data_IF_641166764529
#
_entry.id   IF_641166764529
#
_cell.length_a   1.000
_cell.length_b   1.000
_cell.length_c   1.000
_cell.angle_alpha   90.00
_cell.angle_beta   90.00
_cell.angle_gamma   90.00
#
_symmetry.space_group_name_H-M   'P 1'
#
loop_
_entity.id
_entity.type
_entity.pdbx_description
1 polymer ?
#
# COMPACT_ATOMS: atom_id res chain seq x y z
N UNK A 1 5.59 14.29 -50.25
CA UNK A 1 6.52 13.80 -48.68
C UNK A 1 6.86 14.70 -48.15
N UNK A 2 7.03 14.85 -46.82
CA UNK A 2 6.28 13.91 -45.93
C UNK A 2 5.99 14.85 -45.01
N UNK A 3 5.10 14.75 -44.22
CA UNK A 3 4.97 15.63 -42.77
C UNK A 3 5.29 14.80 -41.72
N UNK A 4 6.42 15.08 -40.58
CA UNK A 4 7.12 14.79 -39.82
C UNK A 4 6.06 15.04 -38.82
N UNK A 5 4.88 14.74 -37.99
CA UNK A 5 3.64 14.70 -37.18
C UNK A 5 4.85 14.65 -35.71
N UNK A 6 5.03 15.67 -34.94
CA UNK A 6 5.95 15.77 -33.99
C UNK A 6 4.89 14.67 -32.99
N UNK A 7 5.93 13.61 -31.77
CA UNK A 7 5.32 13.32 -31.11
C UNK A 7 4.61 14.37 -30.20
N UNK A 8 3.48 14.46 -29.84
CA UNK A 8 2.68 14.91 -28.82
C UNK A 8 2.91 14.46 -27.51
N UNK A 9 3.92 14.85 -26.87
CA UNK A 9 4.03 14.16 -25.45
C UNK A 9 2.80 15.04 -24.22
N UNK A 10 2.04 14.20 -24.33
CA UNK A 10 1.12 14.05 -23.14
C UNK A 10 1.39 14.27 -21.89
N UNK A 11 1.80 15.77 -21.25
CA UNK A 11 2.09 15.74 -19.99
C UNK A 11 0.92 15.30 -19.52
N UNK A 12 0.51 14.49 -18.24
CA UNK A 12 -0.22 14.16 -17.71
C UNK A 12 0.04 15.22 -16.72
N UNK A 13 -1.03 15.93 -15.86
CA UNK A 13 -0.63 16.76 -14.92
C UNK A 13 -0.47 15.97 -14.04
N UNK A 14 0.45 15.91 -13.13
CA UNK A 14 1.07 14.98 -12.20
C UNK A 14 0.03 15.42 -11.16
N UNK A 15 -0.72 14.94 -10.99
CA UNK A 15 -1.67 14.39 -9.38
C UNK A 15 -0.96 14.66 -8.20
N UNK A 16 -0.81 15.86 -7.34
CA UNK A 16 -0.22 16.27 -6.42
C UNK A 16 -0.48 14.47 -5.45
N UNK A 17 0.64 13.60 -5.11
CA UNK A 17 0.33 12.96 -4.38
C UNK A 17 0.63 13.19 -3.03
N UNK A 18 -0.33 12.87 -1.80
CA UNK A 18 -0.70 13.00 -0.90
C UNK A 18 -0.50 11.45 0.05
N UNK A 19 0.25 11.78 1.44
CA UNK A 19 0.00 10.97 2.08
C UNK A 19 -1.12 9.59 2.57
N UNK A 20 -1.55 8.89 2.03
CA UNK A 20 -2.63 8.17 2.11
C UNK A 20 -2.67 6.77 3.87
N UNK A 21 -3.79 7.14 4.96
CA UNK A 21 -3.50 6.37 5.70
C UNK A 21 -5.28 5.77 5.99
N UNK A 22 -4.54 4.16 6.36
CA UNK A 22 -5.85 3.47 6.73
C UNK A 22 -5.20 2.63 8.03
N UNK A 23 -6.67 2.79 8.49
CA UNK A 23 -6.37 2.19 10.35
C UNK A 23 -7.41 1.04 10.40
N UNK A 24 -7.25 0.09 10.77
CA UNK A 24 -8.14 -1.22 11.71
C UNK A 24 -7.94 -1.80 12.94
N UNK A 25 -8.46 -2.93 12.98
CA UNK A 25 -8.16 -3.84 14.36
C UNK A 25 -8.44 -5.36 14.11
N UNK A 26 -7.75 -6.21 14.25
CA UNK A 26 -7.30 -7.42 13.59
C UNK A 26 -7.44 -8.09 12.52
N UNK A 27 -7.41 -8.56 12.02
CA UNK A 27 -7.50 -8.56 10.37
C UNK A 27 -8.74 -8.10 9.51
N UNK A 28 -8.73 -7.83 8.47
CA UNK A 28 -9.85 -6.80 7.71
C UNK A 28 -8.73 -6.38 6.43
N UNK A 29 -9.65 -6.47 5.42
CA UNK A 29 -9.51 -5.96 4.20
C UNK A 29 -10.03 -4.56 4.15
N UNK A 30 -9.14 -3.68 3.39
CA UNK A 30 -9.35 -2.26 3.20
C UNK A 30 -9.07 -1.80 1.86
N UNK A 31 -9.88 -0.97 1.63
CA UNK A 31 -9.53 -0.28 0.48
C UNK A 31 -8.89 1.40 0.63
N UNK A 32 -7.72 1.56 0.10
CA UNK A 32 -7.37 2.81 -0.03
C UNK A 32 -6.87 3.56 -1.77
N UNK A 33 -7.35 4.64 -2.16
CA UNK A 33 -6.87 5.16 -3.25
C UNK A 33 -5.48 5.41 -3.50
N UNK A 34 -4.75 5.14 -4.68
CA UNK A 34 -3.40 5.62 -4.51
C UNK A 34 -2.59 5.81 -5.20
N UNK A 35 -2.70 7.24 -5.66
CA UNK A 35 -2.40 8.24 -7.20
C UNK A 35 -1.34 8.23 -7.50
N UNK A 36 0.12 8.11 -6.92
CA UNK A 36 1.28 7.78 -7.41
C UNK A 36 1.55 6.46 -7.74
N UNK A 37 3.23 6.41 -8.34
CA UNK A 37 3.21 4.77 -8.74
C UNK A 37 4.29 4.23 -7.48
N UNK A 38 4.89 4.69 -6.63
CA UNK A 38 5.47 4.36 -5.40
C UNK A 38 5.25 5.18 -4.24
N UNK A 39 5.13 4.23 -3.18
CA UNK A 39 5.16 4.31 -1.94
C UNK A 39 6.08 4.05 -0.97
N UNK A 40 6.48 4.83 0.05
CA UNK A 40 7.04 4.23 1.24
C UNK A 40 5.75 3.91 2.39
N UNK A 41 5.53 2.51 2.56
CA UNK A 41 4.57 2.39 3.46
C UNK A 41 4.93 2.26 4.83
N UNK A 42 4.89 2.82 6.23
CA UNK A 42 5.12 3.36 7.50
C UNK A 42 3.95 1.91 8.06
N UNK A 43 4.27 1.12 8.92
CA UNK A 43 3.47 -0.04 9.58
C UNK A 43 3.36 0.10 11.10
N UNK A 44 2.12 0.06 11.72
CA UNK A 44 2.11 0.01 13.13
C UNK A 44 1.40 -1.06 13.40
N UNK A 45 1.29 -1.73 14.31
CA UNK A 45 0.58 -2.73 14.77
C UNK A 45 0.70 -3.25 16.44
N UNK A 46 -0.22 -3.49 17.35
CA UNK A 46 -0.30 -3.25 18.61
C UNK A 46 0.23 -4.65 18.98
N UNK A 47 -0.24 -5.58 17.92
CA UNK A 47 -0.07 -7.37 18.14
C UNK A 47 1.33 -7.38 17.37
N UNK A 48 1.77 -8.48 17.87
CA UNK A 48 3.32 -9.14 17.30
C UNK A 48 3.88 -9.65 15.58
N UNK A 49 2.57 -9.51 15.22
CA UNK A 49 2.28 -10.25 13.68
C UNK A 49 1.66 -9.25 13.09
N UNK A 50 2.34 -8.91 11.77
CA UNK A 50 1.12 -8.21 10.73
C UNK A 50 1.88 -8.49 9.27
N UNK A 51 0.74 -8.74 8.62
CA UNK A 51 1.24 -9.09 6.76
C UNK A 51 -0.18 -7.72 6.39
N UNK A 52 0.51 -7.53 5.18
CA UNK A 52 -0.53 -6.25 4.35
C UNK A 52 0.11 -7.24 3.26
N UNK A 53 -1.20 -7.64 2.52
CA UNK A 53 -0.95 -8.49 0.81
C UNK A 53 -2.07 -7.33 -0.02
N UNK A 54 -2.14 -6.50 -0.79
CA UNK A 54 -2.72 -6.31 -1.82
C UNK A 54 -3.93 -7.65 -2.40
N UNK A 55 -4.78 -7.38 -2.84
CA UNK A 55 -6.07 -8.20 -3.01
C UNK A 55 -5.69 -8.14 -4.54
N UNK A 56 -6.06 -9.12 -5.50
CA UNK A 56 -5.96 -9.04 -7.26
C UNK A 56 -7.08 -9.00 -7.79
N UNK A 57 -7.89 -8.59 -8.56
CA UNK A 57 -8.62 -8.61 -9.44
C UNK A 57 -9.85 -10.13 -9.32
N UNK A 58 -8.73 -11.19 -9.47
CA UNK A 58 -9.80 -12.94 -9.21
C UNK A 58 -9.54 -12.88 -7.53
N UNK A 59 -9.76 -11.84 -6.34
CA UNK A 59 -9.92 -11.97 -5.03
C UNK A 59 -8.98 -12.66 -4.38
N UNK A 60 -8.03 -13.07 -4.88
CA UNK A 60 -6.58 -13.42 -4.38
C UNK A 60 -5.71 -12.87 -3.25
N UNK A 61 -4.96 -13.33 -2.78
CA UNK A 61 -3.60 -12.39 -2.28
C UNK A 61 -2.58 -12.28 -3.11
N UNK A 62 -2.35 -11.14 -3.17
CA UNK A 62 -0.86 -10.76 -3.66
C UNK A 62 0.40 -10.88 -3.09
N UNK A 63 1.44 -10.62 -3.42
CA UNK A 63 1.98 -10.48 -3.32
C UNK A 63 2.58 -9.74 -1.66
N UNK A 64 2.66 -10.00 -0.62
CA UNK A 64 2.62 -9.44 1.10
C UNK A 64 4.05 -8.02 0.21
N UNK A 65 3.39 -6.72 0.79
CA UNK A 65 3.86 -5.98 0.89
C UNK A 65 4.48 -5.82 2.34
N UNK A 66 3.93 -6.02 3.05
CA UNK A 66 4.80 -5.83 4.98
C UNK A 66 4.32 -7.94 5.20
N UNK A 67 5.37 -8.06 5.81
CA UNK A 67 5.83 -9.07 6.59
C UNK A 67 6.47 -8.98 7.93
N UNK A 68 6.06 -9.06 8.86
CA UNK A 68 6.69 -8.38 9.92
C UNK A 68 6.24 -9.48 11.14
N UNK A 69 6.71 -10.42 11.59
CA UNK A 69 6.06 -11.43 12.76
C UNK A 69 7.63 -11.68 13.88
N UNK A 70 7.10 -11.11 15.01
CA UNK A 70 8.32 -11.19 16.30
C UNK A 70 7.93 -12.12 16.82
N UNK A 71 9.31 -12.65 17.65
CA UNK A 71 9.32 -13.89 18.44
C UNK A 71 8.52 -13.76 19.59
N UNK A 72 7.73 -12.54 20.46
CA UNK A 72 7.11 -12.39 21.50
C UNK A 72 5.75 -11.91 21.28
N UNK A 73 4.85 -11.13 22.31
CA UNK A 73 3.90 -10.17 22.38
C UNK A 73 4.11 -8.70 22.34
N UNK A 74 4.89 -8.36 21.91
CA UNK A 74 5.70 -6.85 21.53
C UNK A 74 5.05 -6.41 20.53
N UNK A 75 4.68 -5.12 20.18
CA UNK A 75 3.75 -4.22 18.84
C UNK A 75 5.39 -4.28 17.79
N UNK A 76 4.72 -4.48 16.46
CA UNK A 76 5.57 -4.48 15.35
C UNK A 76 5.29 -3.17 14.90
N UNK A 77 6.34 -2.40 14.26
CA UNK A 77 6.35 -1.32 13.52
C UNK A 77 7.70 -1.21 12.32
N UNK A 78 7.25 -0.16 11.24
CA UNK A 78 8.46 -0.47 10.76
C UNK A 78 7.89 0.17 9.19
N UNK A 79 8.92 0.07 8.40
CA UNK A 79 8.94 0.77 7.08
C UNK A 79 8.45 -0.29 5.80
N UNK A 80 7.95 -0.28 4.61
CA UNK A 80 8.30 -1.72 3.26
C UNK A 80 8.56 -0.13 2.45
N UNK A 81 8.38 -0.76 0.91
CA UNK A 81 8.51 0.00 0.22
C UNK A 81 6.86 -0.60 -1.03
N UNK A 82 5.94 -0.07 -1.11
CA UNK A 82 4.71 -0.55 -2.22
C UNK A 82 4.87 0.07 -3.88
N UNK A 83 4.99 -0.46 -5.02
CA UNK A 83 5.06 0.10 -5.96
C UNK A 83 3.66 -0.65 -6.97
N UNK A 84 2.74 0.34 -6.64
CA UNK A 84 0.92 0.16 -6.89
C UNK A 84 0.41 1.43 -7.10
N UNK A 85 -0.50 1.28 -7.83
CA UNK A 85 -1.07 3.08 -8.20
C UNK A 85 -2.80 2.33 -8.28
N UNK A 86 -3.63 3.81 -8.21
CA UNK A 86 -5.15 3.11 -8.30
C UNK A 86 -5.51 2.88 -6.86
N UNK A 87 -6.98 2.34 -7.17
CA UNK A 87 -7.78 1.85 -5.97
C UNK A 87 -7.51 0.30 -5.77
N UNK A 88 -6.57 0.56 -4.42
CA UNK A 88 -5.97 -0.93 -4.08
C UNK A 88 -6.81 -1.21 -3.02
N UNK A 89 -7.25 -2.61 -2.92
CA UNK A 89 -7.53 -3.54 -1.41
C UNK A 89 -6.75 -3.94 -0.95
N UNK A 90 -6.17 -4.07 0.04
CA UNK A 90 -5.31 -4.04 1.45
C UNK A 90 -6.13 -5.28 2.00
N UNK A 91 -5.87 -7.10 2.12
CA UNK A 91 -5.62 -7.82 2.90
C UNK A 91 -5.06 -7.30 4.38
N UNK A 92 -5.24 -7.15 5.50
CA UNK A 92 -4.47 -6.65 6.61
C UNK A 92 -4.64 -7.76 7.23
N UNK A 93 -3.60 -8.98 7.62
CA UNK A 93 -3.66 -10.23 8.29
C UNK A 93 -3.01 -9.16 9.82
N UNK A 94 -3.48 -9.32 11.09
CA UNK A 94 -3.09 -8.59 12.18
C UNK A 94 -3.72 -9.87 13.27
N UNK A 95 -2.95 -10.18 14.17
CA UNK A 95 -3.21 -11.09 15.00
C UNK A 95 -4.57 -11.03 15.85
N UNK A 96 -4.02 -9.67 16.89
CA UNK A 96 -4.93 -8.77 17.41
C UNK A 96 -4.96 -7.75 17.52
N UNK A 97 -5.81 -6.78 17.78
CA UNK A 97 -5.35 -5.21 18.19
C UNK A 97 -5.47 -4.07 17.09
N UNK A 98 -5.65 -2.73 17.22
CA UNK A 98 -4.74 -1.77 16.17
C UNK A 98 -3.77 -1.91 15.67
N UNK A 99 -4.08 -1.67 14.36
CA UNK A 99 -3.21 -1.06 13.09
C UNK A 99 -3.16 -0.10 12.39
N UNK A 100 -2.46 0.41 12.13
CA UNK A 100 -2.09 1.63 10.90
C UNK A 100 -1.33 1.46 9.94
N UNK A 101 -1.23 1.57 8.74
CA UNK A 101 -0.50 1.46 7.58
C UNK A 101 -0.72 3.33 6.80
N UNK A 102 0.45 4.17 7.05
CA UNK A 102 0.89 4.97 6.15
C UNK A 102 1.42 4.99 5.26
N UNK A 103 0.70 5.39 3.65
CA UNK A 103 1.08 5.09 2.22
C UNK A 103 2.19 6.80 1.91
N UNK A 104 3.41 6.81 2.20
CA UNK A 104 3.90 8.19 1.97
C UNK A 104 4.40 7.76 0.42
N UNK A 105 3.91 9.02 -0.79
CA UNK A 105 4.41 8.96 -1.92
C UNK A 105 5.72 9.31 -2.18
N UNK A 106 6.69 8.19 -3.33
CA UNK A 106 7.94 8.56 -3.23
C UNK A 106 8.11 9.73 -4.87
#
# INVERSE_FOLDING_TARGET
MGGAEAPSTVSTPAVPAYPVTITGNGEQVKTADLVAHGYTVSYQASSNCIIVTPVQADGSDGVSVVSKCASGNGAVSGTATYKGTGRTTFHVYNTDGPWTLTFNPL
#
